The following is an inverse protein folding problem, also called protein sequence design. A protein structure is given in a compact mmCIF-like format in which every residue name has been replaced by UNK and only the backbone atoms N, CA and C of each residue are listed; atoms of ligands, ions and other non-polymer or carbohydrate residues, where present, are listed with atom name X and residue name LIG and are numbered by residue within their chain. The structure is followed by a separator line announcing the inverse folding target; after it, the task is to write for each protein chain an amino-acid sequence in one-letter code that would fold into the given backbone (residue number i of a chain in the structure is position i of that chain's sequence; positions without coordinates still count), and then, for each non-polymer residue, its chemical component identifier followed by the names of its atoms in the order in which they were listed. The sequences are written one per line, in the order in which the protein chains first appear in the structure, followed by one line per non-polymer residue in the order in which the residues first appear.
data_IF_375323902061
#
_entry.id   IF_375323902061
#
_cell.length_a   1.000
_cell.length_b   1.000
_cell.length_c   1.000
_cell.angle_alpha   90.00
_cell.angle_beta   90.00
_cell.angle_gamma   90.00
#
_symmetry.space_group_name_H-M   'P 1'
#
loop_
_entity.id
_entity.type
_entity.pdbx_description
1 polymer ?
#
# COMPACT_ATOMS: atom_id res chain seq x y z
N UNK A 1 3.51 14.36 1.86
CA UNK A 1 3.95 15.84 1.85
C UNK A 1 6.36 15.03 2.08
N UNK A 2 6.45 14.60 2.73
CA UNK A 2 7.45 13.75 3.48
C UNK A 2 8.01 13.04 2.52
N UNK A 3 6.80 12.37 1.58
CA UNK A 3 7.46 11.34 0.66
C UNK A 3 8.28 12.02 -0.53
N UNK A 4 7.18 12.38 -0.57
CA UNK A 4 8.19 13.41 -2.19
C UNK A 4 8.43 14.50 -1.96
N UNK A 5 8.80 15.06 -1.31
CA UNK A 5 10.02 16.31 -0.49
C UNK A 5 11.48 15.07 -0.34
N UNK A 6 11.18 13.80 0.28
CA UNK A 6 12.76 12.98 -0.02
C UNK A 6 13.02 12.38 -1.42
N UNK A 7 11.78 12.51 -2.24
CA UNK A 7 12.92 11.93 -3.94
C UNK A 7 12.92 13.37 -4.40
N UNK A 8 11.39 14.28 -4.17
CA UNK A 8 12.62 15.94 -4.89
C UNK A 8 13.96 16.24 -4.25
N UNK A 9 14.69 15.59 -3.18
CA UNK A 9 15.73 16.04 -2.60
C UNK A 9 16.64 14.76 -3.65
N UNK A 10 16.11 13.71 -3.97
CA UNK A 10 16.79 12.90 -4.90
C UNK A 10 17.43 12.39 -3.92
N UNK A 11 16.61 11.90 -2.46
CA UNK A 11 17.04 11.02 -1.58
C UNK A 11 16.25 9.24 -1.08
N UNK A 12 16.11 8.55 -0.44
CA UNK A 12 15.58 7.44 -0.14
C UNK A 12 14.96 7.48 0.79
N UNK A 13 13.59 6.90 0.54
CA UNK A 13 12.40 6.70 1.51
C UNK A 13 12.69 5.60 2.22
N UNK A 14 12.45 5.82 3.87
CA UNK A 14 12.22 4.53 4.39
C UNK A 14 11.26 4.63 5.55
N UNK A 15 9.77 4.16 5.04
CA UNK A 15 8.45 4.60 5.74
C UNK A 15 8.51 3.36 7.15
N UNK A 16 8.30 3.72 8.28
CA UNK A 16 8.69 2.69 9.31
C UNK A 16 7.70 2.99 9.68
N UNK A 17 6.73 1.52 9.92
CA UNK A 17 5.50 1.42 10.38
C UNK A 17 5.65 1.92 11.76
N UNK A 18 4.70 2.70 12.49
CA UNK A 18 4.54 3.75 13.85
C UNK A 18 4.02 2.46 14.91
N UNK A 19 3.88 0.89 14.66
CA UNK A 19 3.35 -0.20 15.44
C UNK A 19 4.83 -1.16 15.62
N UNK A 20 5.72 -0.63 14.80
CA UNK A 20 6.69 -1.41 15.34
C UNK A 20 7.36 -1.30 16.70
N UNK A 21 7.80 -2.12 17.47
CA UNK A 21 8.80 -2.11 18.53
C UNK A 21 10.08 -0.76 18.41
N UNK A 22 10.13 -0.24 19.74
CA UNK A 22 11.60 0.91 19.61
C UNK A 22 12.69 -0.02 19.02
N UNK A 23 13.30 -1.14 19.46
CA UNK A 23 14.82 -1.74 18.83
C UNK A 23 14.27 -2.33 17.35
N UNK A 24 13.52 -2.19 17.10
CA UNK A 24 13.08 -2.94 15.30
C UNK A 24 13.34 -1.60 14.43
N UNK A 25 12.64 0.01 15.02
CA UNK A 25 12.94 1.10 14.91
C UNK A 25 14.57 1.22 14.36
N UNK A 26 15.20 1.06 15.83
CA UNK A 26 16.94 1.39 15.73
C UNK A 26 17.67 0.35 14.75
N UNK A 27 17.06 -0.48 14.39
CA UNK A 27 17.68 -1.87 13.44
C UNK A 27 17.63 -1.33 12.13
N UNK A 28 16.08 -0.84 11.94
CA UNK A 28 15.74 -0.42 10.53
C UNK A 28 16.69 1.16 10.53
N UNK A 29 17.11 1.72 11.20
CA UNK A 29 17.68 3.45 11.00
C UNK A 29 19.24 2.97 11.47
N UNK A 30 19.50 1.90 11.94
CA UNK A 30 21.27 1.25 11.50
C UNK A 30 21.17 0.68 10.14
N UNK A 31 20.25 -0.23 9.70
CA UNK A 31 21.00 -0.92 8.70
C UNK A 31 20.15 -0.03 7.63
N UNK A 32 19.60 0.87 7.68
CA UNK A 32 19.05 1.94 6.07
C UNK A 32 20.39 2.66 6.36
N UNK A 33 21.48 2.98 7.18
CA UNK A 33 22.18 4.14 7.41
C UNK A 33 21.35 5.60 7.20
N UNK A 34 20.23 5.46 7.95
CA UNK A 34 19.61 6.95 8.36
C UNK A 34 20.06 7.88 8.59
N UNK A 35 19.97 9.08 8.00
CA UNK A 35 20.86 10.47 8.33
C UNK A 35 19.61 11.41 9.07
N UNK A 36 18.18 11.17 8.28
CA UNK A 36 17.19 11.72 9.06
C UNK A 36 15.75 10.99 9.10
N UNK A 37 15.71 11.00 10.69
CA UNK A 37 14.25 10.29 11.01
C UNK A 37 13.13 11.29 11.29
N UNK A 38 11.81 11.63 10.44
CA UNK A 38 10.41 12.46 11.08
C UNK A 38 9.62 11.72 12.03
N UNK A 39 8.76 12.19 12.89
CA UNK A 39 8.52 11.01 13.91
C UNK A 39 6.81 12.05 14.23
N UNK A 40 5.81 11.17 13.91
CA UNK A 40 4.52 12.25 14.72
C UNK A 40 4.40 11.64 16.15
N UNK A 41 3.88 13.21 17.24
CA UNK A 41 3.99 12.93 18.54
C UNK A 41 5.17 13.05 18.92
N UNK A 42 5.06 12.59 20.68
CA UNK A 42 6.34 12.43 21.06
C UNK A 42 6.69 11.22 21.48
N UNK A 43 8.09 10.66 20.64
CA UNK A 43 8.77 9.44 20.63
C UNK A 43 9.09 9.02 22.28
N UNK A 44 8.47 9.65 23.67
CA UNK A 44 9.23 9.22 24.47
C UNK A 44 10.58 8.92 25.16
N UNK A 45 11.25 8.08 25.52
CA UNK A 45 12.55 7.88 25.92
C UNK A 45 13.00 6.58 24.67
N UNK A 46 12.51 6.29 23.63
CA UNK A 46 12.87 5.86 22.39
C UNK A 46 14.10 6.75 21.76
N UNK A 47 13.65 7.94 21.64
CA UNK A 47 14.83 9.10 20.89
C UNK A 47 15.84 8.04 21.24
N UNK A 48 16.54 8.39 22.40
CA UNK A 48 17.78 7.73 22.98
C UNK A 48 18.37 6.37 22.08
N UNK A 49 17.15 5.33 22.42
CA UNK A 49 17.87 4.23 21.69
C UNK A 49 18.09 4.19 20.42
N UNK A 50 17.10 5.31 19.43
CA UNK A 50 17.67 5.26 18.11
C UNK A 50 18.77 6.53 17.90
N UNK A 51 18.48 7.44 18.48
CA UNK A 51 20.03 7.92 18.14
C UNK A 51 21.44 7.45 18.58
N UNK A 52 21.21 6.31 19.23
CA UNK A 52 22.61 5.37 19.67
C UNK A 52 22.73 4.44 18.59
N UNK A 53 21.99 4.37 18.38
CA UNK A 53 21.73 3.21 16.86
C UNK A 53 22.43 3.80 15.89
N UNK A 54 22.35 5.18 15.15
CA UNK A 54 22.55 5.74 13.88
C UNK A 54 23.39 6.74 14.41
N UNK A 55 24.67 6.78 14.21
CA UNK A 55 25.64 7.58 14.53
C UNK A 55 25.17 8.73 13.29
N UNK A 56 24.92 10.01 13.74
CA UNK A 56 24.59 11.44 13.14
C UNK A 56 23.22 11.61 12.94
N UNK A 57 22.39 10.62 13.23
CA UNK A 57 20.99 10.51 12.93
C UNK A 57 20.19 12.26 13.46
N UNK A 58 19.57 12.88 13.11
CA UNK A 58 18.82 14.11 12.82
C UNK A 58 17.17 13.41 13.21
N UNK A 59 16.49 14.10 14.03
CA UNK A 59 15.24 13.71 14.78
C UNK A 59 14.18 14.71 14.52
N UNK A 60 13.78 14.71 13.92
CA UNK A 60 12.22 15.90 13.57
C UNK A 60 11.08 15.24 13.73
N UNK A 61 10.45 15.75 14.82
CA UNK A 61 8.75 15.90 15.38
C UNK A 61 8.25 16.64 13.93
N UNK A 62 7.14 16.03 13.23
CA UNK A 62 6.71 16.77 12.81
C UNK A 62 5.16 18.07 13.09
N UNK A 63 5.10 17.50 14.40
CA UNK A 63 4.28 18.82 15.45
C UNK A 63 5.34 19.70 15.98
N UNK A 64 6.40 19.77 15.96
CA UNK A 64 7.10 20.86 16.12
C UNK A 64 7.28 22.01 15.06
N UNK A 65 7.28 23.19 15.76
CA UNK A 65 7.30 24.33 15.15
C UNK A 65 8.40 24.59 14.10
N UNK A 66 9.40 23.90 14.53
CA UNK A 66 10.85 23.74 13.87
C UNK A 66 10.57 22.94 12.49
N UNK A 67 9.83 22.14 12.24
CA UNK A 67 8.86 21.16 11.22
C UNK A 67 8.68 22.42 10.34
N UNK A 68 7.64 23.59 10.35
CA UNK A 68 7.35 23.90 9.43
C UNK A 68 8.30 25.12 9.21
N UNK A 69 9.50 25.33 9.69
CA UNK A 69 10.26 25.75 8.98
C UNK A 69 10.88 25.36 7.76
N UNK A 70 10.74 23.84 7.95
CA UNK A 70 11.09 23.11 6.96
C UNK A 70 10.38 23.02 5.37
N UNK A 71 9.24 23.64 5.84
CA UNK A 71 8.22 24.01 4.34
C UNK A 71 7.92 25.19 4.00
N UNK A 72 8.46 26.26 4.38
CA UNK A 72 8.86 27.85 4.27
C UNK A 72 10.32 28.08 3.32
N UNK A 73 10.84 27.17 3.54
CA UNK A 73 12.53 27.71 2.60
C UNK A 73 11.74 27.77 0.96
N UNK A 74 13.28 28.64 0.87
CA UNK A 74 13.11 28.72 -0.78
C UNK A 74 12.83 27.23 -1.38
N UNK A 75 12.37 27.10 -2.41
CA UNK A 75 12.30 25.52 -3.20
C UNK A 75 13.68 25.28 -4.19
N UNK A 76 13.71 23.78 -3.45
CA UNK A 76 14.70 23.47 -4.49
C UNK A 76 14.86 22.99 -6.19
N UNK A 77 15.14 23.36 -6.65
CA UNK A 77 15.84 22.34 -8.05
C UNK A 77 15.32 20.59 -7.83
N UNK A 78 14.31 19.95 -8.59
CA UNK A 78 14.46 18.60 -8.32
C UNK A 78 15.87 17.75 -8.48
N UNK A 79 16.19 17.61 -7.83
CA UNK A 79 17.46 16.45 -8.27
C UNK A 79 17.43 15.29 -8.95
N UNK A 80 18.00 14.89 -10.65
CA UNK A 80 17.82 13.90 -11.18
C UNK A 80 17.82 12.79 -10.49
N UNK A 81 17.24 11.73 -11.10
CA UNK A 81 17.73 10.16 -10.71
C UNK A 81 17.41 9.36 -11.76
N UNK A 82 17.99 8.85 -12.14
CA UNK A 82 18.16 7.40 -12.80
C UNK A 82 17.07 6.48 -12.40
N UNK A 83 16.35 6.10 -13.57
CA UNK A 83 15.57 4.79 -12.90
C UNK A 83 15.80 3.51 -12.64
N UNK A 84 17.40 2.87 -12.13
CA UNK A 84 17.96 2.07 -11.36
C UNK A 84 18.11 2.77 -10.32
N UNK A 85 18.36 4.33 -9.54
CA UNK A 85 18.93 5.21 -8.28
C UNK A 85 17.69 4.28 -7.44
N UNK A 86 18.05 3.70 -6.19
CA UNK A 86 16.94 3.55 -4.86
C UNK A 86 16.39 4.96 -4.64
N UNK A 87 14.96 3.95 -4.59
CA UNK A 87 14.00 5.27 -4.43
C UNK A 87 12.91 4.91 -2.60
N UNK A 88 13.44 3.59 -2.60
CA UNK A 88 12.46 3.27 -1.16
C UNK A 88 12.96 1.91 -0.79
N UNK A 89 13.02 1.68 0.40
CA UNK A 89 13.43 0.61 0.95
C UNK A 89 12.49 0.67 2.03
N UNK A 90 11.65 -0.87 1.32
CA UNK A 90 10.57 -1.40 1.88
C UNK A 90 10.79 -2.58 2.84
N UNK A 91 10.87 -2.04 4.29
CA UNK A 91 10.98 -3.59 4.88
C UNK A 91 10.03 -4.34 5.42
N UNK A 92 10.31 -5.71 5.22
CA UNK A 92 9.50 -6.42 5.92
C UNK A 92 9.86 -7.08 6.59
N UNK A 93 8.81 -8.13 7.40
CA UNK A 93 9.34 -8.92 8.77
C UNK A 93 10.04 -10.33 7.76
N UNK A 94 11.40 -9.96 7.86
CA UNK A 94 12.25 -11.44 7.74
C UNK A 94 11.89 -12.68 8.02
N UNK A 95 11.97 -13.53 7.48
CA UNK A 95 11.63 -15.50 7.63
C UNK A 95 12.64 -15.80 8.90
N UNK A 96 13.77 -14.84 8.81
CA UNK A 96 14.71 -14.99 10.25
C UNK A 96 14.70 -14.35 11.28
N UNK A 97 13.72 -13.56 11.51
CA UNK A 97 13.37 -12.74 12.63
C UNK A 97 13.88 -11.62 12.34
N UNK A 98 14.93 -10.74 11.88
CA UNK A 98 15.52 -9.40 11.45
C UNK A 98 14.46 -8.67 10.21
N UNK A 99 13.83 -7.57 10.51
CA UNK A 99 13.35 -6.96 9.27
C UNK A 99 14.12 -6.71 8.14
N UNK A 100 13.80 -7.29 6.69
CA UNK A 100 14.31 -6.90 5.50
C UNK A 100 14.36 -6.25 4.92
N UNK A 101 15.51 -5.01 4.80
CA UNK A 101 14.70 -4.15 3.50
C UNK A 101 15.03 -4.61 2.14
N UNK A 102 13.86 -3.95 1.18
CA UNK A 102 13.98 -4.75 -0.17
C UNK A 102 14.15 -3.02 -0.86
N UNK A 103 15.01 -3.54 -1.84
CA UNK A 103 15.35 -2.16 -2.57
C UNK A 103 14.79 -2.19 -3.54
N UNK A 104 13.58 -0.42 -3.38
CA UNK A 104 13.14 -0.35 -4.63
C UNK A 104 13.23 0.78 -5.65
N UNK A 105 13.70 0.52 -6.66
CA UNK A 105 14.53 1.60 -7.47
C UNK A 105 13.39 2.67 -8.21
N UNK A 106 13.54 3.42 -8.72
CA UNK A 106 12.26 4.23 -9.63
C UNK A 106 11.90 3.51 -10.40
N UNK A 107 12.27 3.32 -11.33
CA UNK A 107 11.54 2.18 -12.50
C UNK A 107 10.55 1.13 -11.60
N UNK A 108 10.97 0.65 -10.23
CA UNK A 108 9.88 -0.44 -9.90
C UNK A 108 8.72 0.57 -9.09
N UNK A 109 9.18 1.72 -9.19
CA UNK A 109 7.69 2.50 -8.38
C UNK A 109 7.06 2.42 -9.33
N UNK A 110 7.53 3.66 -10.94
CA UNK A 110 7.08 4.01 -11.54
C UNK A 110 6.06 2.53 -13.02
N UNK A 111 6.76 1.63 -12.65
CA UNK A 111 6.11 0.45 -13.53
C UNK A 111 4.75 0.07 -12.52
N UNK A 112 5.16 -0.39 -11.06
CA UNK A 112 4.53 -0.73 -10.08
C UNK A 112 2.54 0.60 -10.61
N UNK A 113 3.09 2.05 -10.00
CA UNK A 113 2.03 3.27 -10.84
C UNK A 113 1.76 2.85 -12.11
N UNK A 114 2.37 2.95 -12.65
CA UNK A 114 1.68 2.51 -14.29
C UNK A 114 0.39 1.68 -14.43
N UNK A 115 1.54 0.10 -13.67
CA UNK A 115 0.30 -1.14 -13.75
C UNK A 115 -0.93 -0.47 -12.99
N UNK A 116 -1.35 0.03 -12.37
CA UNK A 116 -2.26 0.47 -11.60
C UNK A 116 -3.55 0.26 -12.59
N UNK A 117 -3.69 1.13 -13.86
CA UNK A 117 -4.52 1.57 -14.58
C UNK A 117 -5.01 0.50 -15.58
N UNK A 118 -4.30 -0.31 -16.25
CA UNK A 118 -4.56 -1.63 -17.23
C UNK A 118 -5.37 -2.66 -16.27
N UNK A 119 -4.40 -3.27 -15.06
CA UNK A 119 -4.75 -4.29 -13.89
C UNK A 119 -5.69 -4.13 -12.70
N UNK A 120 -5.50 -2.90 -12.38
CA UNK A 120 -6.26 -2.68 -10.91
C UNK A 120 -8.15 -1.99 -11.07
N UNK A 121 -7.56 -0.74 -11.49
CA UNK A 121 -8.96 0.13 -11.43
C UNK A 121 -8.29 1.60 -12.18
N UNK A 122 -9.40 1.99 -13.34
CA UNK A 122 -9.38 3.44 -13.49
C UNK A 122 -9.44 4.52 -12.45
N UNK A 123 -8.12 5.45 -12.08
CA UNK A 123 -8.29 6.40 -11.35
C UNK A 123 -8.66 7.54 -11.55
N UNK A 124 -9.25 8.72 -11.31
CA UNK A 124 -9.59 9.99 -12.13
C UNK A 124 -9.53 11.29 -11.21
N UNK A 125 -9.43 12.55 -11.33
CA UNK A 125 -9.13 13.51 -10.53
C UNK A 125 -10.59 13.57 -9.46
N UNK A 126 -11.44 13.13 -10.12
CA UNK A 126 -12.95 13.13 -8.81
C UNK A 126 -12.84 11.81 -8.18
N UNK A 127 -11.90 11.01 -8.45
CA UNK A 127 -12.05 9.95 -7.34
C UNK A 127 -11.31 10.36 -6.18
N UNK A 128 -11.36 9.67 -4.99
CA UNK A 128 -10.93 9.69 -3.19
C UNK A 128 -10.33 8.65 -2.91
N UNK A 129 -8.79 8.14 -2.92
CA UNK A 129 -8.32 6.75 -1.79
C UNK A 129 -8.51 7.53 -0.62
N UNK A 130 -8.80 6.34 0.33
CA UNK A 130 -8.85 6.13 1.37
C UNK A 130 -7.66 5.40 1.97
N UNK A 131 -7.04 5.94 3.25
CA UNK A 131 -5.75 5.08 4.00
C UNK A 131 -6.63 4.62 5.35
N UNK A 132 -6.66 3.94 4.93
CA UNK A 132 -7.48 3.02 6.15
C UNK A 132 -6.69 1.76 6.64
N UNK A 133 -5.08 1.19 5.95
CA UNK A 133 -4.29 0.64 6.32
C UNK A 133 -3.08 1.05 6.78
N UNK A 134 -2.10 0.67 6.92
CA UNK A 134 -0.70 1.32 7.17
C UNK A 134 0.21 1.96 6.10
N UNK A 135 0.18 3.38 5.77
CA UNK A 135 1.03 3.40 4.55
C UNK A 135 2.31 3.45 4.48
N UNK A 136 2.70 2.64 5.74
CA UNK A 136 4.40 2.45 5.26
C UNK A 136 4.33 0.93 4.44
N UNK A 137 3.47 0.03 4.13
CA UNK A 137 3.06 -0.72 3.69
C UNK A 137 2.31 -0.36 2.56
N UNK A 138 2.19 -2.03 2.22
CA UNK A 138 1.01 -1.53 0.31
C UNK A 138 -0.38 -0.97 0.12
N UNK A 139 -1.01 -0.41 1.65
CA UNK A 139 -1.93 0.85 1.06
C UNK A 139 -1.34 2.34 0.73
N UNK A 140 -0.26 2.73 1.32
CA UNK A 140 0.67 3.85 0.56
C UNK A 140 0.99 3.42 -0.51
N UNK A 141 1.49 2.54 -0.90
CA UNK A 141 2.04 2.24 -2.66
C UNK A 141 0.58 2.86 -3.67
N UNK A 142 -0.13 3.02 -3.26
CA UNK A 142 -1.14 3.27 -4.12
C UNK A 142 -1.51 4.86 -4.56
N UNK A 143 -0.79 5.49 -3.15
CA UNK A 143 -0.83 7.18 -3.66
C UNK A 143 -0.40 7.74 -4.86
N UNK A 144 0.42 7.11 -5.82
CA UNK A 144 1.30 7.17 -6.54
C UNK A 144 0.29 7.63 -7.74
N UNK A 145 -0.50 6.04 -7.82
CA UNK A 145 -1.54 6.10 -8.74
C UNK A 145 -2.69 7.18 -8.98
N UNK A 146 -2.88 7.81 -7.68
CA UNK A 146 -3.75 8.57 -7.33
C UNK A 146 -3.84 9.92 -7.12
N UNK A 147 -2.18 10.34 -6.91
CA UNK A 147 -1.34 11.52 -7.01
C UNK A 147 -1.19 11.96 -8.77
N UNK A 148 -1.14 10.77 -9.35
CA UNK A 148 -0.30 11.15 -10.76
C UNK A 148 -1.97 11.69 -11.44
N UNK A 149 -2.87 11.54 -11.25
CA UNK A 149 -3.95 11.85 -11.99
C UNK A 149 -4.87 13.19 -10.97
N UNK A 150 -4.09 13.17 -9.78
CA UNK A 150 -4.84 14.66 -8.80
C UNK A 150 -5.90 13.60 -8.16
N UNK A 151 -6.04 12.83 -7.69
CA UNK A 151 -7.05 12.32 -7.22
C UNK A 151 -7.31 13.07 -5.46
N UNK A 152 -8.25 13.28 -4.72
CA UNK A 152 -8.59 13.06 -3.29
C UNK A 152 -7.67 12.17 -2.42
N UNK A 153 -6.49 12.23 -1.58
CA UNK A 153 -5.85 11.59 -0.62
C UNK A 153 -6.59 12.22 0.78
N UNK A 154 -7.28 11.20 1.61
CA UNK A 154 -7.84 11.11 2.61
C UNK A 154 -7.23 9.77 3.94
N UNK A 155 -6.88 10.60 5.29
CA UNK A 155 -6.66 9.62 5.53
C UNK A 155 -8.05 9.61 6.76
N UNK A 156 -8.15 8.70 7.41
CA UNK A 156 -9.39 8.42 8.71
C UNK A 156 -8.91 9.32 9.88
N UNK A 157 -9.46 9.98 10.09
CA UNK A 157 -9.68 10.72 11.78
C UNK A 157 -9.09 9.32 12.96
N UNK A 158 -9.61 8.40 12.70
CA UNK A 158 -8.97 7.32 13.80
C UNK A 158 -8.08 6.65 13.20
N UNK A 159 -7.51 7.01 12.29
CA UNK A 159 -5.88 6.84 11.90
C UNK A 159 -5.81 5.21 11.87
N UNK A 160 -6.46 4.28 11.21
CA UNK A 160 -7.04 3.06 11.16
C UNK A 160 -8.30 2.48 10.58
N UNK A 161 -8.76 1.51 10.55
CA UNK A 161 -10.16 0.97 10.00
C UNK A 161 -11.04 0.81 10.73
N UNK A 162 -12.38 1.58 10.57
CA UNK A 162 -13.32 1.41 11.35
C UNK A 162 -14.09 1.62 9.94
N UNK A 163 -15.03 0.52 9.63
CA UNK A 163 -16.08 0.26 9.14
C UNK A 163 -16.95 1.40 9.04
N UNK A 164 -17.52 1.96 10.10
CA UNK A 164 -18.58 2.95 9.52
C UNK A 164 -17.80 4.73 9.66
N UNK A 165 -16.15 4.29 9.84
CA UNK A 165 -15.63 5.99 9.88
C UNK A 165 -15.49 5.66 7.93
N UNK A 166 -15.37 4.65 7.54
CA UNK A 166 -14.74 4.59 5.76
C UNK A 166 -16.35 4.55 5.13
N UNK A 167 -17.38 3.96 5.37
CA UNK A 167 -18.88 4.18 5.12
C UNK A 167 -18.82 5.89 4.88
N UNK A 168 -18.89 6.33 5.95
CA UNK A 168 -19.25 7.96 6.32
C UNK A 168 -18.43 8.44 5.38
N UNK A 169 -17.09 8.25 5.06
CA UNK A 169 -16.32 9.21 4.00
C UNK A 169 -16.60 8.71 2.92
N UNK A 170 -17.00 7.66 2.65
CA UNK A 170 -17.19 7.21 1.09
C UNK A 170 -18.85 7.68 0.61
N UNK A 171 -19.41 8.10 1.88
CA UNK A 171 -20.63 8.74 1.55
C UNK A 171 -20.15 10.61 0.79
N UNK A 172 -19.69 10.71 2.07
CA UNK A 172 -18.83 12.35 1.63
C UNK A 172 -18.11 12.29 0.85
N UNK A 173 -17.53 11.78 0.25
CA UNK A 173 -16.69 11.99 -1.09
C UNK A 173 -16.68 11.58 -2.44
N UNK A 174 -17.64 10.22 -2.28
CA UNK A 174 -17.78 9.66 -3.33
C UNK A 174 -16.84 8.35 -4.18
N UNK A 175 -16.68 7.83 -5.31
CA UNK A 175 -16.23 7.62 -5.70
C UNK A 175 -14.13 6.72 -5.36
N UNK A 176 -14.82 6.49 -3.77
CA UNK A 176 -13.48 6.06 -2.78
C UNK A 176 -13.32 4.45 -3.29
N UNK A 177 -12.00 4.82 -3.29
CA UNK A 177 -11.23 3.47 -3.24
C UNK A 177 -10.12 3.44 -2.08
N UNK A 178 -9.79 2.05 -1.59
CA UNK A 178 -9.37 1.61 -0.65
C UNK A 178 -8.63 0.70 -1.12
N UNK A 179 -7.36 0.28 -0.18
CA UNK A 179 -6.54 -1.10 -0.23
C UNK A 179 -7.26 -2.11 1.37
N UNK A 180 -7.90 -3.07 1.22
CA UNK A 180 -7.94 -3.70 2.31
C UNK A 180 -7.35 -5.11 2.94
N UNK A 181 -6.93 -4.97 4.19
CA UNK A 181 -6.35 -6.99 4.52
C UNK A 181 -8.06 -7.78 4.14
N UNK A 182 -7.70 -8.90 3.79
CA UNK A 182 -9.17 -9.83 4.23
C UNK A 182 -9.67 -9.66 4.80
N UNK A 183 -9.29 -9.60 6.40
CA UNK A 183 -9.95 -9.32 7.31
C UNK A 183 -10.02 -8.13 7.42
N UNK A 184 -10.28 -6.78 7.10
CA UNK A 184 -10.45 -5.46 7.28
C UNK A 184 -11.55 -5.54 6.55
N UNK A 185 -11.91 -6.44 4.60
CA UNK A 185 -13.06 -6.88 3.94
C UNK A 185 -14.48 -7.78 4.74
N UNK A 186 -13.85 -8.41 5.49
CA UNK A 186 -14.41 -9.09 5.92
C UNK A 186 -15.51 -8.15 7.21
N UNK A 187 -14.80 -7.52 7.79
CA UNK A 187 -15.41 -6.27 9.00
C UNK A 187 -15.89 -5.70 8.51
N UNK A 188 -15.56 -5.29 6.81
CA UNK A 188 -16.21 -4.07 6.31
C UNK A 188 -17.85 -4.71 5.77
N UNK A 189 -17.97 -6.19 5.44
CA UNK A 189 -18.96 -6.41 4.85
C UNK A 189 -20.26 -7.39 6.09
N UNK A 190 -19.09 -7.52 7.51
CA UNK A 190 -20.21 -8.00 8.46
C UNK A 190 -20.51 -7.02 8.76
N UNK A 191 -20.34 -5.64 8.83
CA UNK A 191 -20.93 -3.87 9.37
C UNK A 191 -22.11 -3.83 8.54
N UNK A 192 -21.44 -3.88 6.76
CA UNK A 192 -23.20 -3.45 5.57
C UNK A 192 -23.70 -4.39 5.99
N UNK A 193 -23.42 -6.09 6.08
CA UNK A 193 -24.87 -7.06 6.33
C UNK A 193 -25.29 -6.56 7.27
N UNK A 194 -24.68 -6.50 8.77
CA UNK A 194 -25.75 -6.39 10.18
C UNK A 194 -26.90 -4.74 10.15
N UNK A 195 -26.03 -3.80 9.57
CA UNK A 195 -26.95 -2.81 9.41
C UNK A 195 -27.23 -2.31 8.28
N UNK A 196 -28.14 -2.69 7.00
CA UNK A 196 -28.10 -2.35 6.36
C UNK A 196 -27.15 -0.71 5.59
N UNK A 197 -25.97 -0.80 5.45
CA UNK A 197 -25.37 0.28 5.91
C UNK A 197 -24.98 0.44 3.85
N UNK A 198 -25.12 1.77 3.67
CA UNK A 198 -24.96 2.03 2.23
C UNK A 198 -23.12 2.18 2.26
N UNK A 199 -22.96 1.37 0.92
CA UNK A 199 -21.70 1.19 0.75
C UNK A 199 -21.61 1.70 -1.23
N UNK A 200 -22.61 3.04 -1.68
CA UNK A 200 -22.69 3.19 -2.84
C UNK A 200 -21.66 4.44 -3.52
N UNK A 201 -20.98 5.08 -2.45
CA UNK A 201 -20.03 5.36 -2.12
C UNK A 201 -18.88 4.70 -2.60
N UNK A 202 -18.34 4.17 -2.26
CA UNK A 202 -17.33 2.84 -2.54
C UNK A 202 -17.27 2.71 -4.03
N UNK A 203 -15.87 3.28 -4.77
CA UNK A 203 -15.78 2.60 -5.92
C UNK A 203 -15.09 1.12 -6.03
N UNK A 204 -13.97 1.37 -5.08
CA UNK A 204 -13.02 -0.03 -5.28
C UNK A 204 -12.61 -0.25 -4.17
N UNK A 205 -12.23 -1.58 -3.76
CA UNK A 205 -11.44 -2.18 -3.19
C UNK A 205 -10.43 -3.31 -3.14
N UNK A 206 -9.18 -2.95 -3.33
CA UNK A 206 -8.49 -3.40 -3.82
C UNK A 206 -7.87 -3.94 -2.65
N UNK A 207 -7.71 -6.02 -2.41
CA UNK A 207 -7.42 -6.87 -1.35
C UNK A 207 -6.44 -7.57 -1.90
N UNK A 208 -5.83 -7.81 -0.81
CA UNK A 208 -4.41 -8.68 -1.06
C UNK A 208 -3.83 -8.74 0.43
N UNK A 209 -2.38 -8.62 -0.15
CA UNK A 209 -1.57 -8.99 1.70
C UNK A 209 -1.91 -10.34 2.34
N UNK A 210 -2.82 -11.42 2.08
CA UNK A 210 -3.24 -12.26 2.83
C UNK A 210 -3.94 -13.31 2.15
N UNK A 211 -4.29 -14.78 2.03
CA UNK A 211 -5.26 -14.99 1.52
C UNK A 211 -6.89 -14.87 1.82
N UNK A 212 -7.69 -14.66 1.02
CA UNK A 212 -9.16 -14.55 0.96
C UNK A 212 -9.93 -16.15 1.00
N UNK A 213 -10.45 -16.35 1.85
CA UNK A 213 -11.33 -17.57 1.59
C UNK A 213 -12.18 -17.45 0.27
N UNK A 214 -12.52 -18.56 -0.47
CA UNK A 214 -13.77 -18.52 -1.32
C UNK A 214 -15.55 -17.88 -0.79
N UNK A 215 -15.57 -18.31 0.57
CA UNK A 215 -16.80 -18.16 0.89
C UNK A 215 -17.07 -16.54 1.15
N UNK A 216 -15.87 -15.97 1.81
CA UNK A 216 -15.69 -14.44 1.97
C UNK A 216 -15.67 -13.96 0.63
N UNK A 217 -15.30 -14.08 -0.41
CA UNK A 217 -15.15 -13.48 -1.24
C UNK A 217 -16.68 -13.20 -1.79
N UNK A 218 -17.44 -14.65 -2.00
CA UNK A 218 -18.80 -14.78 -2.43
C UNK A 218 -19.74 -13.94 -1.69
N UNK A 219 -19.17 -13.90 -0.12
CA UNK A 219 -20.13 -13.40 0.59
C UNK A 219 -19.69 -11.60 0.49
N UNK A 220 -18.46 -11.08 0.29
CA UNK A 220 -18.49 -9.97 -0.26
C UNK A 220 -18.68 -9.08 -1.23
N UNK A 221 -18.98 -10.16 -2.42
CA UNK A 221 -19.85 -9.97 -3.90
C UNK A 221 -20.68 -9.81 -3.24
N UNK A 222 -21.37 -10.59 -2.69
CA UNK A 222 -23.29 -10.46 -2.64
C UNK A 222 -23.09 -9.25 -2.11
N UNK A 223 -22.74 -8.89 -0.30
CA UNK A 223 -23.01 -7.52 0.02
C UNK A 223 -22.40 -6.21 -0.50
N UNK A 224 -21.17 -6.39 -1.23
CA UNK A 224 -20.68 -5.08 -1.38
C UNK A 224 -20.83 -4.77 -3.39
N UNK A 225 -21.59 -5.68 -3.81
CA UNK A 225 -21.15 -6.08 -5.28
C UNK A 225 -19.83 -6.08 -6.12
N UNK A 226 -20.01 -5.44 -7.18
CA UNK A 226 -19.29 -5.96 -7.60
C UNK A 226 -17.79 -4.68 -7.88
N UNK A 227 -17.03 -4.28 -6.39
CA UNK A 227 -16.58 -3.33 -5.91
C UNK A 227 -14.87 -4.19 -5.69
N UNK A 228 -14.93 -5.16 -6.11
CA UNK A 228 -13.70 -5.74 -4.85
C UNK A 228 -12.67 -5.71 -6.37
N UNK A 229 -11.58 -6.10 -5.93
CA UNK A 229 -10.22 -6.20 -7.07
C UNK A 229 -8.90 -7.24 -6.04
N UNK A 230 -8.86 -8.19 -6.46
CA UNK A 230 -7.63 -8.57 -5.85
C UNK A 230 -6.39 -8.43 -6.50
N UNK A 231 -5.37 -8.14 -5.10
CA UNK A 231 -3.51 -8.21 -6.10
C UNK A 231 -3.24 -9.52 -4.82
N UNK A 232 -2.19 -9.81 -5.80
CA UNK A 232 -0.95 -10.41 -5.09
C UNK A 232 0.27 -9.68 -5.57
N UNK A 233 0.93 -9.87 -4.23
CA UNK A 233 2.28 -8.96 -3.83
C UNK A 233 3.59 -9.59 -3.44
N UNK A 234 4.42 -9.23 -3.25
CA UNK A 234 5.52 -9.20 -1.88
C UNK A 234 6.23 -7.91 -2.37
N UNK A 235 7.08 -7.77 -0.79
CA UNK A 235 8.09 -6.45 -0.81
C UNK A 235 8.78 -6.68 -2.09
N UNK A 236 9.13 -7.44 -2.84
CA UNK A 236 10.36 -7.51 -3.65
C UNK A 236 9.73 -6.96 -5.12
N UNK A 237 8.19 -7.53 -5.19
CA UNK A 237 7.00 -6.85 -6.48
C UNK A 237 5.98 -6.39 -5.53
N UNK A 238 6.05 -4.94 -5.17
CA UNK A 238 4.85 -4.52 -4.39
C UNK A 238 3.70 -4.40 -4.94
N UNK A 239 2.90 -4.90 -4.87
CA UNK A 239 1.35 -4.73 -5.79
C UNK A 239 0.94 -5.58 -6.89
N UNK A 240 2.42 -5.86 -7.81
CA UNK A 240 2.53 -6.42 -9.36
C UNK A 240 2.59 -7.25 -9.36
N UNK A 241 2.44 -8.62 -8.45
CA UNK A 241 2.89 -10.03 -9.31
C UNK A 241 1.60 -10.37 -9.93
N UNK A 242 0.28 -10.22 -9.35
CA UNK A 242 -0.79 -10.94 -10.40
C UNK A 242 -1.90 -9.50 -9.62
N UNK A 243 -2.69 -9.98 -10.74
CA UNK A 243 -4.21 -9.03 -9.95
C UNK A 243 -5.24 -10.03 -10.90
N UNK A 244 -6.54 -10.22 -9.71
CA UNK A 244 -7.88 -10.42 -10.25
C UNK A 244 -8.85 -9.75 -10.52
N UNK A 245 -8.77 -9.20 -11.95
CA UNK A 245 -9.40 -7.84 -11.95
C UNK A 245 -11.00 -7.89 -11.63
N UNK A 246 -12.16 -6.63 -11.54
CA UNK A 246 -13.72 -6.91 -11.14
C UNK A 246 -14.39 -7.68 -12.20
N UNK A 247 -13.69 -7.37 -13.49
CA UNK A 247 -14.31 -8.43 -14.58
C UNK A 247 -14.44 -9.85 -14.47
N UNK A 248 -13.53 -10.35 -13.35
CA UNK A 248 -13.60 -11.43 -13.54
C UNK A 248 -14.20 -12.20 -12.40
N UNK A 249 -14.07 -11.51 -11.25
CA UNK A 249 -14.96 -11.34 -9.86
C UNK A 249 -16.45 -11.23 -9.89
N UNK A 250 -16.97 -10.27 -11.07
CA UNK A 250 -18.40 -9.95 -11.81
C UNK A 250 -18.49 -10.97 -12.43
N UNK A 251 -18.62 -11.83 -13.16
CA UNK A 251 -18.66 -12.81 -14.11
C UNK A 251 -18.91 -13.82 -13.82
N UNK A 252 -20.10 -14.08 -12.97
CA UNK A 252 -20.92 -15.19 -11.92
C UNK A 252 -21.09 -16.31 -12.97
N UNK A 253 -21.47 -15.62 -14.34
CA UNK A 253 -22.23 -16.58 -14.92
C UNK A 253 -21.19 -17.81 -15.73
N UNK A 254 -20.08 -17.23 -15.72
CA UNK A 254 -18.39 -18.34 -16.34
C UNK A 254 -18.85 -19.36 -15.41
N UNK A 255 -18.31 -20.48 -16.19
CA UNK A 255 -18.71 -22.52 -16.06
C UNK A 255 -17.16 -21.78 -15.05
N UNK A 256 -16.22 -21.51 -15.50
CA UNK A 256 -15.00 -21.48 -14.06
C UNK A 256 -15.04 -20.67 -12.90
N UNK A 257 -15.91 -19.97 -13.11
CA UNK A 257 -16.23 -18.63 -11.35
C UNK A 257 -15.68 -18.86 -10.23
N UNK A 258 -15.95 -20.57 -10.10
CA UNK A 258 -15.18 -20.66 -8.56
C UNK A 258 -13.84 -21.13 -8.54
N UNK A 259 -13.34 -21.66 -9.57
CA UNK A 259 -12.28 -21.45 -10.03
C UNK A 259 -10.79 -20.11 -10.13
N UNK A 260 -11.45 -18.96 -11.13
CA UNK A 260 -11.38 -17.75 -11.12
C UNK A 260 -11.61 -16.92 -9.80
N UNK A 261 -12.30 -17.07 -8.88
CA UNK A 261 -12.35 -16.30 -7.83
C UNK A 261 -11.18 -17.02 -6.39
N UNK A 262 -11.10 -18.28 -6.85
CA UNK A 262 -10.00 -18.90 -5.71
C UNK A 262 -8.39 -18.90 -5.97
N UNK A 263 -8.15 -18.15 -7.20
CA UNK A 263 -7.27 -17.98 -7.91
C UNK A 263 -6.56 -16.25 -7.61
N UNK A 264 -5.50 -16.68 -7.88
CA UNK A 264 -5.08 -14.87 -7.74
C UNK A 264 -4.63 -13.72 -8.64
N UNK A 265 -5.35 -14.79 -9.48
CA UNK A 265 -5.63 -13.88 -11.30
C UNK A 265 -3.84 -14.03 -11.97
N UNK A 266 -4.38 -12.97 -13.03
CA UNK A 266 -3.27 -13.01 -14.03
C UNK A 266 -1.83 -12.35 -13.77
N UNK A 267 -0.90 -12.00 -14.23
CA UNK A 267 0.10 -11.48 -13.90
C UNK A 267 -0.24 -9.68 -14.82
N UNK A 268 0.51 -9.08 -13.34
CA UNK A 268 0.49 -7.94 -13.80
C UNK A 268 0.74 -7.37 -15.30
N UNK A 269 0.39 -6.40 -16.05
CA UNK A 269 1.44 -5.79 -17.54
C UNK A 269 2.93 -5.51 -17.30
N UNK A 270 3.11 -5.56 -16.68
CA UNK A 270 4.47 -4.53 -16.22
C UNK A 270 5.74 -5.92 -15.73
N UNK A 271 4.80 -7.41 -14.96
CA UNK A 271 5.73 -8.49 -15.04
C UNK A 271 5.84 -9.54 -15.88
N UNK A 272 6.55 -10.39 -15.62
CA UNK A 272 6.53 -11.99 -16.00
C UNK A 272 6.53 -12.94 -14.85
N UNK A 273 5.09 -13.97 -15.01
CA UNK A 273 5.32 -14.88 -13.85
C UNK A 273 5.08 -15.85 -14.44
N UNK A 274 6.18 -16.94 -13.54
CA UNK A 274 6.31 -18.37 -14.46
C UNK A 274 6.37 -18.98 -13.59
N UNK A 275 5.59 -20.52 -13.26
CA UNK A 275 4.99 -21.46 -12.66
C UNK A 275 6.34 -22.51 -12.55
N UNK A 276 7.68 -22.53 -11.55
CA UNK A 276 8.64 -23.35 -12.29
C UNK A 276 8.27 -24.75 -10.73
N UNK A 277 9.63 -25.62 -11.07
CA UNK A 277 9.38 -26.87 -10.82
C UNK A 277 10.57 -26.90 -9.74
N UNK A 278 11.24 -27.25 -8.63
CA UNK A 278 12.29 -27.17 -7.38
C UNK A 278 13.35 -26.97 -8.10
N UNK A 279 13.95 -27.18 -9.25
CA UNK A 279 15.37 -27.01 -10.00
C UNK A 279 14.92 -25.56 -10.94
N UNK A 280 14.12 -24.77 -10.74
CA UNK A 280 13.72 -23.80 -11.13
C UNK A 280 13.26 -23.55 -12.97
N UNK A 281 13.04 -24.76 -13.55
CA UNK A 281 12.62 -25.02 -14.59
C UNK A 281 11.04 -24.35 -14.79
N UNK A 282 10.89 -24.03 -15.81
CA UNK A 282 9.67 -23.74 -16.23
C UNK A 282 8.54 -24.74 -16.40
N UNK A 283 7.46 -25.05 -16.06
CA UNK A 283 6.56 -26.10 -16.38
C UNK A 283 5.34 -25.38 -17.40
N UNK A 284 5.05 -26.59 -18.14
CA UNK A 284 3.71 -26.49 -19.26
C UNK A 284 3.04 -25.42 -18.18
N UNK A 285 2.07 -24.62 -19.18
CA UNK A 285 0.84 -24.25 -18.58
C UNK A 285 -0.21 -25.75 -18.91
N UNK A 286 -0.87 -25.78 -17.45
CA UNK A 286 -2.13 -26.76 -17.46
C UNK A 286 -3.21 -26.51 -17.99
N UNK A 287 -3.70 -27.26 -19.18
CA UNK A 287 -5.06 -26.49 -19.95
C UNK A 287 -6.03 -27.02 -19.28
#
# INVERSE_FOLDING_TARGET
ELLYGIWHAGLVAVPINNKLHAREVAFILENSAASLLFVAGDPNDDWRLWCASAAGLRIISVDDPESLRLTSGEPIAVVPRAPEDLAWLFYTSGTTGQPKGVMLSQRNLLAMTLAYFPDVDQATPADSIVYAAPMSHGAGMYNFAHVLVGARHVVPASGGFDPHEILSLARRFGQVSLFAAPTMVRRLVDHVADHGADCSGIKTIVYGGGPMYIEDIRRALDVLGDRLVQIYGQGESPMTITALARRHLADRAHPRHRERIASVGVAHSVVEVVVADADDQALPAEE
#
